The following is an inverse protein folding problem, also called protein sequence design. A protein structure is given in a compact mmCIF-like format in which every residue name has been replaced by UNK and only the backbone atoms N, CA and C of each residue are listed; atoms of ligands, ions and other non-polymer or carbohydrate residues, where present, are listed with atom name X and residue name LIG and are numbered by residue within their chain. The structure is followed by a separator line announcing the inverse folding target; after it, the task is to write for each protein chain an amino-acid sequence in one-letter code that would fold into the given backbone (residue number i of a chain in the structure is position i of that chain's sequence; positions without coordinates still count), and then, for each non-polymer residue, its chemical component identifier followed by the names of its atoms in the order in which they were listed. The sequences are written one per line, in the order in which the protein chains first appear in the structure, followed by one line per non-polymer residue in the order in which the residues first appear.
data_IF_546658166032
#
_entry.id   IF_546658166032
#
_cell.length_a   1.000
_cell.length_b   1.000
_cell.length_c   1.000
_cell.angle_alpha   90.00
_cell.angle_beta   90.00
_cell.angle_gamma   90.00
#
_symmetry.space_group_name_H-M   'P 1'
#
loop_
_entity.id
_entity.type
_entity.pdbx_description
1 polymer ?
2 non-polymer ?
3 non-polymer ?
4 non-polymer ?
5 non-polymer ?
6 water ?
#
# COMPACT_ATOMS: atom_id res chain seq x y z
N UNK A 1 4.47 3.15 18.07
CA UNK A 1 4.91 4.46 17.63
C UNK A 1 4.73 4.62 16.13
N UNK A 2 5.46 5.58 15.61
CA UNK A 2 5.31 6.07 14.23
C UNK A 2 5.48 4.93 13.24
N UNK A 3 6.52 4.10 13.39
CA UNK A 3 6.75 3.01 12.42
C UNK A 3 5.59 2.01 12.46
N UNK A 4 5.18 1.58 13.67
CA UNK A 4 4.04 0.65 13.79
C UNK A 4 2.82 1.29 13.17
N UNK A 5 2.61 2.60 13.35
CA UNK A 5 1.41 3.26 12.79
C UNK A 5 1.42 3.09 11.26
N UNK A 6 2.58 3.22 10.62
CA UNK A 6 2.64 3.05 9.15
C UNK A 6 2.10 1.64 8.81
N UNK A 7 2.53 0.59 9.56
CA UNK A 7 2.11 -0.81 9.32
C UNK A 7 0.60 -0.96 9.56
N UNK A 8 0.09 -0.36 10.63
CA UNK A 8 -1.36 -0.33 10.92
C UNK A 8 -2.14 0.26 9.74
N UNK A 9 -1.75 1.46 9.32
CA UNK A 9 -2.44 2.18 8.21
C UNK A 9 -2.38 1.35 6.93
N UNK A 10 -1.19 0.88 6.56
CA UNK A 10 -1.04 -0.01 5.36
C UNK A 10 -1.92 -1.27 5.45
N UNK A 11 -2.13 -1.83 6.63
CA UNK A 11 -2.95 -3.04 6.79
C UNK A 11 -4.42 -2.85 6.41
N UNK A 12 -4.93 -1.62 6.35
CA UNK A 12 -6.29 -1.33 5.85
C UNK A 12 -6.25 -0.08 4.98
N UNK A 13 -5.39 -0.08 3.99
CA UNK A 13 -4.95 1.20 3.43
C UNK A 13 -6.16 1.91 2.75
N UNK A 14 -6.95 1.17 1.99
CA UNK A 14 -8.05 1.83 1.23
C UNK A 14 -9.01 2.51 2.23
N UNK A 15 -9.32 1.88 3.38
CA UNK A 15 -10.32 2.45 4.31
C UNK A 15 -9.71 3.66 5.05
N UNK A 16 -8.44 3.59 5.43
CA UNK A 16 -7.79 4.73 6.11
C UNK A 16 -7.60 5.86 5.10
N UNK A 17 -7.13 5.57 3.90
CA UNK A 17 -6.86 6.59 2.88
C UNK A 17 -8.16 7.36 2.67
N UNK A 18 -9.26 6.64 2.49
CA UNK A 18 -10.57 7.33 2.23
C UNK A 18 -10.98 8.12 3.46
N UNK A 19 -10.98 7.49 4.63
CA UNK A 19 -11.54 8.11 5.86
C UNK A 19 -10.71 9.34 6.27
N UNK A 20 -9.40 9.31 6.09
CA UNK A 20 -8.58 10.47 6.45
C UNK A 20 -8.75 11.61 5.44
N UNK A 21 -8.80 11.29 4.16
CA UNK A 21 -9.01 12.36 3.15
C UNK A 21 -10.40 12.99 3.40
N UNK A 22 -11.39 12.17 3.71
CA UNK A 22 -12.76 12.73 3.94
C UNK A 22 -12.73 13.60 5.19
N UNK A 23 -11.98 13.22 6.21
CA UNK A 23 -11.86 14.04 7.42
C UNK A 23 -11.27 15.38 7.02
N UNK A 24 -10.29 15.36 6.14
CA UNK A 24 -9.63 16.60 5.66
C UNK A 24 -10.68 17.45 4.92
N UNK A 25 -11.40 16.87 3.95
CA UNK A 25 -12.36 17.68 3.14
C UNK A 25 -13.50 18.23 4.00
N UNK A 26 -13.96 17.48 5.01
CA UNK A 26 -15.08 17.93 5.87
C UNK A 26 -14.61 18.95 6.91
N UNK A 27 -13.37 18.84 7.42
CA UNK A 27 -12.83 19.85 8.34
C UNK A 27 -12.56 21.15 7.59
N UNK A 28 -12.10 21.07 6.34
CA UNK A 28 -11.66 22.23 5.54
C UNK A 28 -12.41 22.27 4.23
N UNK A 29 -13.74 22.61 4.28
CA UNK A 29 -14.59 22.57 3.09
C UNK A 29 -14.06 23.44 1.94
N UNK A 30 -13.38 24.56 2.26
CA UNK A 30 -12.81 25.43 1.18
C UNK A 30 -11.75 24.67 0.39
N UNK A 31 -11.18 23.55 0.89
CA UNK A 31 -10.15 22.75 0.16
C UNK A 31 -10.75 22.04 -1.05
N UNK A 32 -12.06 21.87 -1.10
CA UNK A 32 -12.76 21.37 -2.32
C UNK A 32 -12.52 22.35 -3.48
N UNK A 33 -12.02 23.55 -3.23
CA UNK A 33 -11.69 24.51 -4.32
C UNK A 33 -10.63 23.86 -5.24
N UNK A 34 -9.81 22.93 -4.76
CA UNK A 34 -8.79 22.20 -5.57
C UNK A 34 -9.38 20.92 -6.19
N UNK A 35 -10.64 20.62 -5.91
CA UNK A 35 -11.30 19.33 -6.19
C UNK A 35 -12.75 19.61 -6.61
N UNK A 36 -12.92 20.22 -7.79
CA UNK A 36 -14.25 20.72 -8.24
C UNK A 36 -15.25 19.55 -8.32
N UNK A 37 -14.78 18.40 -8.83
CA UNK A 37 -15.49 17.10 -9.02
C UNK A 37 -16.18 16.61 -7.71
N UNK A 38 -15.71 17.07 -6.57
CA UNK A 38 -16.09 16.53 -5.24
C UNK A 38 -17.23 17.31 -4.61
N UNK A 39 -17.55 18.49 -5.13
CA UNK A 39 -18.53 19.45 -4.56
C UNK A 39 -19.93 18.83 -4.67
N UNK A 40 -20.76 18.97 -3.62
CA UNK A 40 -22.17 18.55 -3.64
C UNK A 40 -22.32 17.06 -3.52
N UNK A 41 -21.32 16.35 -3.01
CA UNK A 41 -21.39 14.87 -2.86
C UNK A 41 -21.09 14.49 -1.40
N UNK A 42 -21.92 13.60 -0.86
CA UNK A 42 -21.76 13.06 0.51
C UNK A 42 -20.53 12.11 0.52
N UNK A 43 -20.01 11.80 1.70
CA UNK A 43 -18.88 10.87 1.80
C UNK A 43 -19.14 9.60 0.98
N UNK A 44 -20.31 8.97 1.09
CA UNK A 44 -20.55 7.66 0.47
C UNK A 44 -20.49 7.83 -1.05
N UNK A 45 -20.94 8.98 -1.54
CA UNK A 45 -20.92 9.24 -2.99
C UNK A 45 -19.47 9.38 -3.40
N UNK A 46 -18.67 10.21 -2.70
CA UNK A 46 -17.26 10.41 -3.04
C UNK A 46 -16.57 9.07 -3.16
N UNK A 47 -16.89 8.13 -2.27
CA UNK A 47 -16.23 6.80 -2.12
C UNK A 47 -16.76 5.82 -3.17
N UNK A 48 -17.69 6.28 -4.01
CA UNK A 48 -18.10 5.60 -5.27
C UNK A 48 -17.34 6.15 -6.50
N UNK A 49 -16.74 7.36 -6.42
CA UNK A 49 -16.21 8.12 -7.61
C UNK A 49 -14.80 7.64 -7.91
N UNK A 50 -14.55 7.17 -9.16
CA UNK A 50 -13.27 6.53 -9.54
C UNK A 50 -12.08 7.44 -9.24
N UNK A 51 -12.07 8.74 -9.64
CA UNK A 51 -10.87 9.57 -9.39
C UNK A 51 -10.67 9.67 -7.88
N UNK A 52 -11.75 9.75 -7.09
CA UNK A 52 -11.60 9.85 -5.60
C UNK A 52 -10.85 8.62 -5.02
N UNK A 53 -11.31 7.39 -5.29
CA UNK A 53 -10.68 6.17 -4.76
C UNK A 53 -9.24 6.09 -5.21
N UNK A 54 -9.00 6.38 -6.48
CA UNK A 54 -7.64 6.20 -7.06
C UNK A 54 -6.69 7.28 -6.53
N UNK A 55 -7.12 8.54 -6.55
CA UNK A 55 -6.32 9.66 -6.01
C UNK A 55 -6.04 9.40 -4.53
N UNK A 56 -7.07 9.10 -3.73
CA UNK A 56 -6.90 9.03 -2.25
C UNK A 56 -5.90 7.90 -1.97
N UNK A 57 -5.99 6.77 -2.67
CA UNK A 57 -5.10 5.61 -2.40
C UNK A 57 -3.70 5.97 -2.89
N UNK A 58 -3.54 6.80 -3.94
CA UNK A 58 -2.17 7.12 -4.46
C UNK A 58 -1.51 8.09 -3.52
N UNK A 59 -2.26 9.06 -2.99
CA UNK A 59 -1.76 10.00 -1.96
C UNK A 59 -1.28 9.20 -0.75
N UNK A 60 -2.10 8.27 -0.25
CA UNK A 60 -1.81 7.58 1.05
C UNK A 60 -0.67 6.57 0.81
N UNK A 61 -0.60 5.97 -0.38
CA UNK A 61 0.52 5.06 -0.73
C UNK A 61 1.81 5.86 -0.62
N UNK A 62 1.86 6.99 -1.34
CA UNK A 62 3.12 7.80 -1.39
C UNK A 62 3.48 8.34 0.00
N UNK A 63 2.52 8.93 0.72
CA UNK A 63 2.80 9.54 2.05
C UNK A 63 3.26 8.46 3.04
N UNK A 64 2.73 7.24 2.97
CA UNK A 64 3.32 6.16 3.79
C UNK A 64 4.76 5.84 3.38
N UNK A 65 5.11 5.91 2.09
CA UNK A 65 6.52 5.72 1.69
C UNK A 65 7.35 6.89 2.26
N UNK A 66 6.84 8.12 2.19
CA UNK A 66 7.63 9.29 2.69
C UNK A 66 7.80 9.12 4.22
N UNK A 67 6.73 8.75 4.92
CA UNK A 67 6.81 8.45 6.34
C UNK A 67 7.81 7.34 6.64
N UNK A 68 7.85 6.28 5.84
CA UNK A 68 8.71 5.09 6.03
C UNK A 68 10.18 5.41 5.78
N UNK A 69 10.46 6.36 4.89
CA UNK A 69 11.83 6.78 4.57
C UNK A 69 12.32 7.87 5.52
N UNK A 70 11.45 8.42 6.37
CA UNK A 70 11.81 9.48 7.33
C UNK A 70 12.75 8.92 8.42
N UNK A 71 13.56 9.78 9.03
CA UNK A 71 14.27 9.51 10.31
C UNK A 71 13.70 10.38 11.39
N UNK A 72 13.21 9.80 12.49
CA UNK A 72 12.68 10.59 13.63
C UNK A 72 11.67 11.61 13.10
N UNK A 73 10.74 11.15 12.25
CA UNK A 73 9.65 11.98 11.68
C UNK A 73 10.19 13.13 10.81
N UNK A 74 11.41 13.02 10.29
CA UNK A 74 11.99 14.05 9.37
C UNK A 74 12.14 13.42 8.00
N UNK A 75 11.40 13.95 7.01
CA UNK A 75 11.34 13.38 5.67
C UNK A 75 12.63 13.63 4.92
N UNK A 76 12.93 12.77 3.96
CA UNK A 76 14.07 13.00 3.01
C UNK A 76 13.85 14.29 2.26
N UNK A 77 14.90 15.11 2.09
CA UNK A 77 14.87 16.25 1.13
C UNK A 77 14.39 15.77 -0.26
N UNK A 78 14.86 14.60 -0.75
CA UNK A 78 14.47 14.04 -2.06
C UNK A 78 12.95 13.87 -2.17
N UNK A 79 12.27 13.41 -1.12
CA UNK A 79 10.82 13.20 -1.15
C UNK A 79 10.16 14.56 -1.16
N UNK A 80 10.72 15.53 -0.45
CA UNK A 80 10.14 16.89 -0.47
C UNK A 80 10.27 17.47 -1.90
N UNK A 81 11.44 17.32 -2.50
CA UNK A 81 11.65 17.86 -3.87
C UNK A 81 10.59 17.24 -4.81
N UNK A 82 10.47 15.90 -4.78
CA UNK A 82 9.51 15.16 -5.66
C UNK A 82 8.13 15.75 -5.46
N UNK A 83 7.72 15.94 -4.21
CA UNK A 83 6.38 16.48 -3.93
C UNK A 83 6.27 17.88 -4.56
N UNK A 84 7.33 18.69 -4.47
CA UNK A 84 7.22 20.09 -4.97
C UNK A 84 7.16 20.05 -6.50
N UNK A 85 7.91 19.16 -7.13
CA UNK A 85 8.17 19.19 -8.59
C UNK A 85 7.04 18.42 -9.31
N UNK A 86 5.99 18.01 -8.59
CA UNK A 86 4.82 17.32 -9.19
C UNK A 86 3.91 18.30 -9.94
N UNK A 87 3.69 18.07 -11.24
CA UNK A 87 2.84 18.92 -12.14
C UNK A 87 1.41 19.09 -11.56
N UNK A 88 0.86 18.03 -10.96
CA UNK A 88 -0.47 17.99 -10.27
C UNK A 88 -0.56 18.99 -9.10
N UNK A 89 0.53 19.24 -8.40
CA UNK A 89 0.58 20.18 -7.26
C UNK A 89 0.95 21.59 -7.72
N UNK A 90 0.82 21.92 -9.00
CA UNK A 90 1.08 23.27 -9.56
C UNK A 90 0.48 24.34 -8.64
N UNK A 91 -0.83 24.26 -8.39
CA UNK A 91 -1.58 25.23 -7.56
C UNK A 91 -1.16 25.30 -6.07
N UNK A 92 -0.70 24.20 -5.48
CA UNK A 92 -0.72 23.98 -4.01
C UNK A 92 0.30 24.81 -3.22
N UNK A 93 0.00 25.11 -1.96
CA UNK A 93 0.93 25.77 -1.02
C UNK A 93 1.11 24.85 0.19
N UNK A 94 2.11 25.09 1.01
CA UNK A 94 2.32 24.26 2.22
C UNK A 94 1.04 24.23 3.07
N UNK A 95 0.21 25.28 3.02
CA UNK A 95 -1.04 25.35 3.81
C UNK A 95 -1.98 24.22 3.48
N UNK A 96 -2.01 23.81 2.21
CA UNK A 96 -2.75 22.60 1.83
C UNK A 96 -2.25 21.38 2.59
N UNK A 97 -0.94 21.23 2.75
CA UNK A 97 -0.31 20.07 3.41
C UNK A 97 -0.48 20.17 4.92
N UNK A 98 -0.34 21.36 5.52
CA UNK A 98 -0.59 21.57 6.98
C UNK A 98 -1.99 21.00 7.26
N UNK A 99 -2.99 21.50 6.54
CA UNK A 99 -4.39 21.09 6.77
C UNK A 99 -4.58 19.60 6.65
N UNK A 100 -4.02 18.96 5.66
CA UNK A 100 -4.12 17.48 5.56
C UNK A 100 -3.62 16.85 6.87
N UNK A 101 -2.51 17.34 7.40
CA UNK A 101 -1.87 16.68 8.57
C UNK A 101 -2.60 17.00 9.86
N UNK A 102 -3.15 18.21 9.98
CA UNK A 102 -4.04 18.56 11.14
C UNK A 102 -5.21 17.59 11.15
N UNK A 103 -5.85 17.34 10.01
CA UNK A 103 -6.99 16.43 9.94
C UNK A 103 -6.53 15.02 10.31
N UNK A 104 -5.41 14.59 9.75
CA UNK A 104 -4.85 13.25 10.07
C UNK A 104 -4.69 13.08 11.59
N UNK A 105 -4.07 14.07 12.21
CA UNK A 105 -3.73 14.00 13.65
C UNK A 105 -5.03 13.94 14.43
N UNK A 106 -5.98 14.79 14.06
CA UNK A 106 -7.33 14.83 14.70
C UNK A 106 -8.03 13.48 14.55
N UNK A 107 -8.01 12.91 13.35
CA UNK A 107 -8.59 11.59 13.06
C UNK A 107 -7.94 10.52 13.99
N UNK A 108 -6.61 10.56 14.11
CA UNK A 108 -5.92 9.62 14.99
C UNK A 108 -6.34 9.83 16.45
N UNK A 109 -6.36 11.08 16.94
CA UNK A 109 -6.78 11.37 18.34
C UNK A 109 -8.15 10.74 18.63
N UNK A 110 -9.11 10.81 17.71
CA UNK A 110 -10.50 10.38 17.93
C UNK A 110 -10.70 8.90 17.68
N UNK A 111 -9.69 8.21 17.19
CA UNK A 111 -9.82 6.78 16.83
C UNK A 111 -9.87 6.00 18.14
N UNK A 112 -10.27 4.76 18.14
CA UNK A 112 -10.09 4.11 19.45
C UNK A 112 -8.67 3.63 19.74
N UNK A 113 -7.71 3.93 18.83
CA UNK A 113 -6.45 3.17 18.64
C UNK A 113 -5.25 3.88 19.29
N UNK A 114 -4.16 3.16 19.50
CA UNK A 114 -2.93 3.71 20.15
C UNK A 114 -1.97 4.27 19.08
N UNK A 115 -2.50 5.05 18.13
CA UNK A 115 -1.63 5.80 17.18
C UNK A 115 -0.76 6.77 17.95
N UNK A 116 0.45 7.00 17.47
CA UNK A 116 1.38 7.97 18.09
C UNK A 116 1.07 9.34 17.44
N UNK A 117 -0.04 9.98 17.84
CA UNK A 117 -0.55 11.21 17.15
C UNK A 117 0.51 12.33 17.25
N UNK A 118 1.26 12.39 18.34
CA UNK A 118 2.26 13.48 18.45
C UNK A 118 3.39 13.25 17.43
N UNK A 119 3.76 12.04 17.08
CA UNK A 119 4.77 11.80 16.01
C UNK A 119 4.22 12.20 14.65
N UNK A 120 2.97 11.91 14.33
CA UNK A 120 2.37 12.36 13.06
C UNK A 120 2.31 13.89 12.99
N UNK A 121 2.01 14.55 14.12
CA UNK A 121 1.94 16.03 14.19
C UNK A 121 3.32 16.63 13.85
N UNK A 122 4.38 16.02 14.39
CA UNK A 122 5.81 16.37 14.21
C UNK A 122 6.19 16.11 12.75
N UNK A 123 5.78 14.95 12.22
CA UNK A 123 6.00 14.57 10.80
C UNK A 123 5.38 15.63 9.88
N UNK A 124 4.14 16.02 10.15
CA UNK A 124 3.46 16.99 9.28
C UNK A 124 4.18 18.33 9.31
N UNK A 125 4.59 18.80 10.48
CA UNK A 125 5.30 20.12 10.60
C UNK A 125 6.66 20.05 9.90
N UNK A 126 7.35 18.91 10.00
CA UNK A 126 8.69 18.70 9.38
C UNK A 126 8.54 18.62 7.85
N UNK A 127 7.47 17.96 7.38
CA UNK A 127 7.17 17.84 5.94
C UNK A 127 6.92 19.24 5.37
N UNK A 128 6.10 20.03 6.05
CA UNK A 128 5.81 21.43 5.63
C UNK A 128 7.12 22.21 5.53
N UNK A 129 8.00 22.10 6.53
CA UNK A 129 9.28 22.85 6.50
C UNK A 129 10.08 22.39 5.28
N UNK A 130 10.12 21.09 5.04
CA UNK A 130 10.93 20.49 3.96
C UNK A 130 10.40 20.99 2.61
N UNK A 131 9.08 20.99 2.49
CA UNK A 131 8.43 21.41 1.24
C UNK A 131 8.81 22.85 0.95
N UNK A 132 8.71 23.70 1.95
CA UNK A 132 9.13 25.12 1.80
C UNK A 132 10.60 25.18 1.33
N UNK A 133 11.48 24.47 2.00
CA UNK A 133 12.93 24.40 1.70
C UNK A 133 13.15 23.93 0.25
N UNK A 134 12.26 23.08 -0.24
CA UNK A 134 12.40 22.48 -1.59
C UNK A 134 11.72 23.34 -2.66
N UNK A 135 10.99 24.41 -2.34
CA UNK A 135 10.50 25.40 -3.33
C UNK A 135 8.99 25.65 -3.28
N UNK A 136 8.23 24.94 -2.45
CA UNK A 136 6.77 25.16 -2.46
C UNK A 136 6.48 26.49 -1.79
N UNK A 137 5.53 27.27 -2.31
CA UNK A 137 5.18 28.61 -1.74
C UNK A 137 4.21 28.40 -0.58
N UNK B 1 16.68 -1.77 -8.43
CA UNK B 1 16.80 -3.01 -7.72
C UNK B 1 15.55 -3.37 -6.93
N UNK B 2 15.68 -4.45 -6.17
CA UNK B 2 14.61 -5.01 -5.33
C UNK B 2 14.01 -3.93 -4.42
N UNK B 3 14.81 -3.15 -3.71
CA UNK B 3 14.24 -2.10 -2.80
C UNK B 3 13.38 -1.11 -3.58
N UNK B 4 13.87 -0.62 -4.72
CA UNK B 4 13.11 0.33 -5.56
C UNK B 4 11.81 -0.35 -6.04
N UNK B 5 11.90 -1.63 -6.42
CA UNK B 5 10.73 -2.40 -6.89
C UNK B 5 9.66 -2.40 -5.81
N UNK B 6 10.05 -2.62 -4.56
CA UNK B 6 9.09 -2.55 -3.44
C UNK B 6 8.44 -1.15 -3.45
N UNK B 7 9.20 -0.10 -3.64
CA UNK B 7 8.65 1.26 -3.65
C UNK B 7 7.66 1.43 -4.81
N UNK B 8 8.05 0.93 -6.01
CA UNK B 8 7.20 1.00 -7.20
C UNK B 8 5.87 0.28 -6.91
N UNK B 9 5.95 -0.93 -6.42
CA UNK B 9 4.74 -1.79 -6.17
C UNK B 9 3.84 -1.15 -5.10
N UNK B 10 4.45 -0.65 -4.04
CA UNK B 10 3.69 0.03 -2.96
C UNK B 10 3.03 1.30 -3.52
N UNK B 11 3.65 1.99 -4.50
CA UNK B 11 3.14 3.27 -5.00
C UNK B 11 1.76 3.08 -5.63
N UNK B 12 1.50 1.90 -6.13
CA UNK B 12 0.26 1.58 -6.91
C UNK B 12 -0.23 0.22 -6.45
N UNK B 13 -0.28 0.01 -5.12
CA UNK B 13 -0.36 -1.37 -4.54
C UNK B 13 -1.57 -2.12 -5.10
N UNK B 14 -2.74 -1.48 -5.05
CA UNK B 14 -4.02 -2.08 -5.47
C UNK B 14 -3.90 -2.65 -6.88
N UNK B 15 -3.48 -1.81 -7.80
CA UNK B 15 -3.40 -2.14 -9.24
C UNK B 15 -2.41 -3.26 -9.45
N UNK B 16 -1.21 -3.18 -8.91
CA UNK B 16 -0.23 -4.27 -9.08
C UNK B 16 -0.76 -5.57 -8.46
N UNK B 17 -1.37 -5.50 -7.27
CA UNK B 17 -1.83 -6.67 -6.53
C UNK B 17 -2.89 -7.40 -7.39
N UNK B 18 -3.80 -6.62 -7.97
CA UNK B 18 -4.85 -7.23 -8.85
C UNK B 18 -4.21 -7.88 -10.08
N UNK B 19 -3.33 -7.16 -10.74
CA UNK B 19 -2.74 -7.59 -12.02
C UNK B 19 -1.88 -8.82 -11.83
N UNK B 20 -1.06 -8.85 -10.78
CA UNK B 20 -0.19 -10.00 -10.47
C UNK B 20 -1.05 -11.20 -10.06
N UNK B 21 -2.02 -11.00 -9.18
CA UNK B 21 -2.88 -12.12 -8.73
C UNK B 21 -3.60 -12.74 -9.95
N UNK B 22 -4.11 -11.93 -10.86
CA UNK B 22 -4.85 -12.39 -12.08
C UNK B 22 -3.85 -13.19 -12.91
N UNK B 23 -2.58 -12.74 -13.00
CA UNK B 23 -1.54 -13.42 -13.77
C UNK B 23 -1.41 -14.85 -13.19
N UNK B 24 -1.33 -14.94 -11.87
CA UNK B 24 -1.25 -16.21 -11.10
C UNK B 24 -2.44 -17.14 -11.40
N UNK B 25 -3.65 -16.62 -11.20
CA UNK B 25 -4.86 -17.43 -11.36
C UNK B 25 -4.99 -17.89 -12.81
N UNK B 26 -4.62 -17.04 -13.78
CA UNK B 26 -4.78 -17.41 -15.21
C UNK B 26 -3.66 -18.38 -15.63
N UNK B 27 -2.45 -18.21 -15.12
CA UNK B 27 -1.38 -19.14 -15.49
C UNK B 27 -1.63 -20.49 -14.80
N UNK B 28 -2.29 -20.52 -13.65
CA UNK B 28 -2.43 -21.74 -12.81
C UNK B 28 -3.89 -21.93 -12.43
N UNK B 29 -4.77 -22.25 -13.40
CA UNK B 29 -6.18 -22.23 -13.13
C UNK B 29 -6.57 -23.19 -11.99
N UNK B 30 -5.91 -24.33 -11.79
CA UNK B 30 -6.22 -25.20 -10.61
C UNK B 30 -6.08 -24.45 -9.29
N UNK B 31 -5.21 -23.43 -9.19
CA UNK B 31 -5.07 -22.65 -7.95
C UNK B 31 -6.38 -21.93 -7.56
N UNK B 32 -7.31 -21.72 -8.49
CA UNK B 32 -8.59 -21.03 -8.15
C UNK B 32 -9.43 -21.89 -7.20
N UNK B 33 -9.02 -23.14 -6.95
CA UNK B 33 -9.68 -24.03 -5.96
C UNK B 33 -9.62 -23.41 -4.55
N UNK B 34 -8.53 -22.71 -4.24
CA UNK B 34 -8.34 -22.06 -2.93
C UNK B 34 -9.22 -20.80 -2.83
N UNK B 35 -9.82 -20.40 -3.94
CA UNK B 35 -10.56 -19.12 -4.09
C UNK B 35 -11.88 -19.40 -4.81
N UNK B 36 -12.66 -20.35 -4.26
CA UNK B 36 -13.92 -20.82 -4.89
C UNK B 36 -14.82 -19.63 -5.26
N UNK B 37 -14.71 -18.52 -4.52
CA UNK B 37 -15.49 -17.25 -4.63
C UNK B 37 -15.31 -16.51 -6.00
N UNK B 38 -14.14 -16.71 -6.61
CA UNK B 38 -13.59 -16.02 -7.79
C UNK B 38 -13.80 -16.89 -9.03
N UNK B 39 -14.33 -18.10 -8.90
CA UNK B 39 -14.62 -19.00 -10.03
C UNK B 39 -15.69 -18.42 -10.98
N UNK B 40 -15.46 -18.62 -12.27
CA UNK B 40 -16.40 -18.33 -13.35
C UNK B 40 -16.55 -16.85 -13.59
N UNK B 41 -15.50 -16.07 -13.28
CA UNK B 41 -15.50 -14.61 -13.50
C UNK B 41 -14.27 -14.23 -14.34
N UNK B 42 -14.47 -13.25 -15.23
CA UNK B 42 -13.40 -12.74 -16.06
C UNK B 42 -12.56 -11.79 -15.20
N UNK B 43 -11.41 -11.38 -15.72
CA UNK B 43 -10.51 -10.44 -15.02
C UNK B 43 -11.29 -9.17 -14.69
N UNK B 44 -12.12 -8.67 -15.61
CA UNK B 44 -12.73 -7.32 -15.41
C UNK B 44 -13.93 -7.51 -14.49
N UNK B 45 -14.52 -8.71 -14.42
CA UNK B 45 -15.58 -8.97 -13.39
C UNK B 45 -14.92 -9.04 -12.02
N UNK B 46 -13.81 -9.77 -11.88
CA UNK B 46 -13.09 -9.77 -10.58
C UNK B 46 -12.71 -8.35 -10.16
N UNK B 47 -12.12 -7.56 -11.03
CA UNK B 47 -11.66 -6.19 -10.67
C UNK B 47 -12.81 -5.28 -10.24
N UNK B 48 -14.03 -5.61 -10.64
CA UNK B 48 -15.26 -4.86 -10.25
C UNK B 48 -15.54 -5.06 -8.76
N UNK B 49 -15.23 -6.25 -8.25
CA UNK B 49 -15.73 -6.74 -6.93
C UNK B 49 -14.86 -6.12 -5.86
N UNK B 50 -15.46 -5.36 -4.95
CA UNK B 50 -14.68 -4.65 -3.93
C UNK B 50 -13.89 -5.70 -3.11
N UNK B 51 -14.45 -6.88 -2.89
CA UNK B 51 -13.80 -7.91 -2.03
C UNK B 51 -12.53 -8.46 -2.72
N UNK B 52 -12.50 -8.52 -4.06
CA UNK B 52 -11.28 -9.00 -4.76
C UNK B 52 -10.16 -7.96 -4.51
N UNK B 53 -10.50 -6.71 -4.70
CA UNK B 53 -9.49 -5.65 -4.56
C UNK B 53 -9.00 -5.57 -3.12
N UNK B 54 -9.91 -5.61 -2.17
CA UNK B 54 -9.52 -5.62 -0.72
C UNK B 54 -8.61 -6.82 -0.42
N UNK B 55 -9.01 -8.02 -0.79
CA UNK B 55 -8.24 -9.25 -0.50
C UNK B 55 -6.85 -9.13 -1.13
N UNK B 56 -6.78 -8.76 -2.40
CA UNK B 56 -5.48 -8.73 -3.14
C UNK B 56 -4.57 -7.67 -2.52
N UNK B 57 -5.11 -6.51 -2.19
CA UNK B 57 -4.30 -5.40 -1.58
C UNK B 57 -3.77 -5.79 -0.19
N UNK B 58 -4.53 -6.57 0.60
CA UNK B 58 -4.06 -6.99 1.92
C UNK B 58 -2.93 -7.99 1.79
N UNK B 59 -3.10 -8.95 0.88
CA UNK B 59 -2.05 -9.97 0.64
C UNK B 59 -0.76 -9.28 0.18
N UNK B 60 -0.84 -8.41 -0.84
CA UNK B 60 0.36 -7.80 -1.47
C UNK B 60 0.93 -6.70 -0.57
N UNK B 61 0.17 -6.21 0.43
CA UNK B 61 0.76 -5.31 1.46
C UNK B 61 1.67 -6.14 2.34
N UNK B 62 1.18 -7.28 2.83
CA UNK B 62 1.98 -8.15 3.70
C UNK B 62 3.19 -8.62 2.89
N UNK B 63 3.00 -9.05 1.64
CA UNK B 63 4.15 -9.52 0.83
C UNK B 63 5.23 -8.42 0.75
N UNK B 64 4.83 -7.16 0.58
CA UNK B 64 5.80 -6.03 0.50
C UNK B 64 6.45 -5.85 1.87
N UNK B 65 5.72 -6.07 2.95
CA UNK B 65 6.31 -5.89 4.30
C UNK B 65 7.38 -6.97 4.52
N UNK B 66 7.10 -8.19 4.09
CA UNK B 66 8.07 -9.31 4.19
C UNK B 66 9.26 -8.96 3.31
N UNK B 67 9.02 -8.51 2.07
CA UNK B 67 10.11 -8.21 1.13
C UNK B 67 11.00 -7.12 1.73
N UNK B 68 10.40 -6.10 2.30
CA UNK B 68 11.12 -4.93 2.86
C UNK B 68 11.97 -5.32 4.07
N UNK B 69 11.53 -6.27 4.90
CA UNK B 69 12.26 -6.72 6.10
C UNK B 69 13.33 -7.76 5.74
N UNK B 70 13.30 -8.31 4.52
CA UNK B 70 14.32 -9.28 4.04
C UNK B 70 15.70 -8.59 3.91
N UNK B 71 16.77 -9.40 4.05
CA UNK B 71 18.16 -8.98 3.84
C UNK B 71 18.64 -9.78 2.62
N UNK B 72 19.12 -9.12 1.55
CA UNK B 72 19.64 -9.85 0.37
C UNK B 72 18.59 -10.86 -0.13
N UNK B 73 17.31 -10.47 -0.13
CA UNK B 73 16.17 -11.29 -0.67
C UNK B 73 15.96 -12.55 0.17
N UNK B 74 16.39 -12.51 1.43
CA UNK B 74 16.23 -13.65 2.37
C UNK B 74 15.25 -13.17 3.41
N UNK B 75 14.02 -13.71 3.45
CA UNK B 75 13.06 -13.20 4.40
C UNK B 75 13.41 -13.69 5.80
N UNK B 76 12.90 -12.97 6.77
CA UNK B 76 13.02 -13.36 8.19
C UNK B 76 12.23 -14.65 8.45
N UNK B 77 12.84 -15.55 9.20
CA UNK B 77 12.20 -16.77 9.72
C UNK B 77 10.87 -16.39 10.37
N UNK B 78 10.85 -15.30 11.13
CA UNK B 78 9.59 -14.93 11.86
C UNK B 78 8.47 -14.62 10.86
N UNK B 79 8.82 -14.03 9.69
CA UNK B 79 7.78 -13.67 8.68
C UNK B 79 7.28 -14.98 8.06
N UNK B 80 8.19 -15.90 7.79
CA UNK B 80 7.82 -17.20 7.19
C UNK B 80 6.85 -17.87 8.15
N UNK B 81 7.22 -17.85 9.44
CA UNK B 81 6.35 -18.46 10.47
C UNK B 81 4.97 -17.82 10.38
N UNK B 82 4.89 -16.49 10.39
CA UNK B 82 3.55 -15.84 10.32
C UNK B 82 2.75 -16.43 9.13
N UNK B 83 3.35 -16.53 7.96
CA UNK B 83 2.63 -17.02 6.78
C UNK B 83 2.18 -18.49 6.98
N UNK B 84 3.01 -19.32 7.62
CA UNK B 84 2.68 -20.77 7.82
C UNK B 84 1.53 -20.90 8.82
N UNK B 85 1.51 -20.02 9.82
CA UNK B 85 0.62 -20.13 11.01
C UNK B 85 -0.73 -19.43 10.78
N UNK B 86 -0.86 -18.58 9.77
CA UNK B 86 -2.16 -17.93 9.42
C UNK B 86 -3.23 -19.01 9.15
N UNK B 87 -4.38 -18.90 9.80
CA UNK B 87 -5.53 -19.83 9.63
C UNK B 87 -5.84 -19.92 8.12
N UNK B 88 -5.87 -18.78 7.43
CA UNK B 88 -6.31 -18.75 6.01
C UNK B 88 -5.30 -19.54 5.15
N UNK B 89 -4.14 -19.91 5.69
CA UNK B 89 -3.15 -20.73 4.93
C UNK B 89 -3.14 -22.21 5.33
N UNK B 90 -4.06 -22.64 6.22
CA UNK B 90 -4.25 -24.08 6.54
C UNK B 90 -4.37 -24.89 5.23
N UNK B 91 -3.61 -25.97 5.12
CA UNK B 91 -3.72 -26.83 3.93
C UNK B 91 -3.03 -26.28 2.71
N UNK B 92 -2.37 -25.10 2.76
CA UNK B 92 -1.46 -24.69 1.65
C UNK B 92 -0.18 -25.51 1.71
N UNK B 93 0.53 -25.57 0.60
CA UNK B 93 1.89 -26.14 0.55
C UNK B 93 2.82 -25.17 -0.17
N UNK B 94 4.11 -25.40 -0.05
CA UNK B 94 5.12 -24.49 -0.62
C UNK B 94 4.82 -24.31 -2.13
N UNK B 95 4.26 -25.33 -2.80
CA UNK B 95 3.99 -25.28 -4.25
C UNK B 95 3.04 -24.16 -4.64
N UNK B 96 2.06 -23.87 -3.79
CA UNK B 96 1.16 -22.71 -3.94
C UNK B 96 2.03 -21.45 -4.11
N UNK B 97 2.91 -21.22 -3.14
CA UNK B 97 3.75 -19.99 -3.06
C UNK B 97 4.72 -19.99 -4.22
N UNK B 98 5.33 -21.14 -4.55
CA UNK B 98 6.27 -21.26 -5.69
C UNK B 98 5.55 -20.79 -6.97
N UNK B 99 4.31 -21.24 -7.19
CA UNK B 99 3.52 -20.87 -8.40
C UNK B 99 3.20 -19.37 -8.44
N UNK B 100 2.80 -18.79 -7.33
CA UNK B 100 2.61 -17.33 -7.22
C UNK B 100 3.88 -16.56 -7.61
N UNK B 101 5.05 -17.02 -7.16
CA UNK B 101 6.28 -16.27 -7.42
C UNK B 101 6.63 -16.45 -8.86
N UNK B 102 6.41 -17.62 -9.43
CA UNK B 102 6.71 -17.78 -10.88
C UNK B 102 5.87 -16.75 -11.65
N UNK B 103 4.59 -16.68 -11.33
CA UNK B 103 3.67 -15.79 -12.05
C UNK B 103 4.14 -14.35 -11.86
N UNK B 104 4.55 -13.99 -10.66
CA UNK B 104 5.06 -12.60 -10.34
C UNK B 104 6.32 -12.29 -11.14
N UNK B 105 7.24 -13.22 -11.20
CA UNK B 105 8.45 -13.02 -12.03
C UNK B 105 8.10 -12.89 -13.51
N UNK B 106 7.24 -13.75 -14.02
CA UNK B 106 6.80 -13.67 -15.43
C UNK B 106 6.15 -12.33 -15.68
N UNK B 107 5.32 -11.86 -14.75
CA UNK B 107 4.66 -10.56 -14.88
C UNK B 107 5.69 -9.45 -15.01
N UNK B 108 6.73 -9.49 -14.19
CA UNK B 108 7.74 -8.42 -14.21
C UNK B 108 8.55 -8.47 -15.53
N UNK B 109 8.88 -9.67 -16.00
CA UNK B 109 9.70 -9.89 -17.22
C UNK B 109 8.93 -9.43 -18.47
N UNK B 110 7.59 -9.40 -18.43
CA UNK B 110 6.70 -8.95 -19.54
C UNK B 110 6.40 -7.45 -19.45
N UNK B 111 6.60 -6.82 -18.30
CA UNK B 111 6.01 -5.49 -17.98
C UNK B 111 6.63 -4.38 -18.84
N UNK B 112 7.85 -4.52 -19.33
CA UNK B 112 8.39 -3.33 -20.00
C UNK B 112 9.01 -2.35 -19.00
N UNK B 113 8.93 -2.65 -17.71
CA UNK B 113 9.54 -1.79 -16.65
C UNK B 113 10.85 -2.44 -16.17
N UNK B 114 11.74 -1.70 -15.57
CA UNK B 114 13.05 -2.23 -15.12
C UNK B 114 12.95 -2.84 -13.71
N UNK B 115 12.01 -3.74 -13.51
CA UNK B 115 11.95 -4.58 -12.30
C UNK B 115 13.20 -5.44 -12.28
N UNK B 116 13.72 -5.68 -11.07
CA UNK B 116 14.85 -6.62 -10.85
C UNK B 116 14.24 -8.03 -10.77
N UNK B 117 13.81 -8.57 -11.87
CA UNK B 117 13.08 -9.87 -11.86
C UNK B 117 13.94 -10.97 -11.24
N UNK B 118 15.27 -10.97 -11.42
CA UNK B 118 16.21 -11.99 -10.83
C UNK B 118 16.11 -11.99 -9.31
N UNK B 119 16.02 -10.83 -8.72
CA UNK B 119 15.90 -10.67 -7.25
C UNK B 119 14.56 -11.22 -6.76
N UNK B 120 13.47 -10.99 -7.51
CA UNK B 120 12.16 -11.48 -7.08
C UNK B 120 12.15 -13.00 -7.20
N UNK B 121 12.83 -13.53 -8.22
CA UNK B 121 12.90 -14.99 -8.41
C UNK B 121 13.58 -15.56 -7.15
N UNK B 122 14.67 -14.94 -6.75
CA UNK B 122 15.52 -15.47 -5.66
C UNK B 122 14.81 -15.23 -4.32
N UNK B 123 14.06 -14.15 -4.17
CA UNK B 123 13.24 -13.88 -2.97
C UNK B 123 12.14 -14.93 -2.87
N UNK B 124 11.43 -15.22 -3.97
CA UNK B 124 10.46 -16.34 -4.01
C UNK B 124 11.07 -17.67 -3.59
N UNK B 125 12.23 -18.02 -4.15
CA UNK B 125 12.93 -19.29 -3.79
C UNK B 125 13.26 -19.32 -2.31
N UNK B 126 13.81 -18.23 -1.80
CA UNK B 126 14.21 -18.09 -0.38
C UNK B 126 12.97 -18.09 0.49
N UNK B 127 11.83 -17.53 0.07
CA UNK B 127 10.60 -17.60 0.89
C UNK B 127 10.07 -19.04 0.95
N UNK B 128 10.01 -19.76 -0.17
CA UNK B 128 9.54 -21.19 -0.22
C UNK B 128 10.43 -22.02 0.72
N UNK B 129 11.75 -21.81 0.68
CA UNK B 129 12.65 -22.52 1.62
C UNK B 129 12.26 -22.14 3.06
N UNK B 130 12.19 -20.85 3.35
CA UNK B 130 11.87 -20.37 4.72
C UNK B 130 10.53 -20.97 5.15
N UNK B 131 9.54 -21.00 4.25
CA UNK B 131 8.21 -21.55 4.59
C UNK B 131 8.39 -23.02 4.99
N UNK B 132 9.16 -23.79 4.19
CA UNK B 132 9.45 -25.21 4.49
C UNK B 132 10.12 -25.29 5.88
N UNK B 133 11.13 -24.45 6.15
CA UNK B 133 11.87 -24.47 7.45
C UNK B 133 10.93 -24.08 8.60
N UNK B 134 9.86 -23.32 8.34
CA UNK B 134 8.93 -22.87 9.41
C UNK B 134 7.75 -23.84 9.49
N UNK B 135 7.80 -24.92 8.67
CA UNK B 135 7.00 -26.15 8.81
C UNK B 135 5.83 -26.28 7.85
N UNK B 136 5.85 -25.55 6.74
CA UNK B 136 4.85 -25.75 5.67
C UNK B 136 5.26 -26.99 4.89
N UNK B 137 4.29 -27.84 4.61
CA UNK B 137 4.42 -29.07 3.78
C UNK B 137 4.67 -28.69 2.32
#
# INVERSE_FOLDING_TARGET
GFKQDIATLRGDLRTYAQDIFLAFLNKYPDEKRNFKNYVGKSDQELKSMAKFGDHTEKVFNLMMEVADRATDCVPLASDASTLVQMKQHSGLTTGNFEKLFVALVEYMRASGQSFDSQSWDRFGKNLVSALSSAGMK
GFKQDIATLRGDLRTYAQDIFLAFLNKYPDEKRNFKNYVGKSDQELKSMAKFGDHTEKVFNLMMEVADRATDCVPLASDASTLVQMKQHSGLTTGNFEKLFVALVEYMRASGQSFDSQSWDRFGKNLVSALSSAGMK
#
